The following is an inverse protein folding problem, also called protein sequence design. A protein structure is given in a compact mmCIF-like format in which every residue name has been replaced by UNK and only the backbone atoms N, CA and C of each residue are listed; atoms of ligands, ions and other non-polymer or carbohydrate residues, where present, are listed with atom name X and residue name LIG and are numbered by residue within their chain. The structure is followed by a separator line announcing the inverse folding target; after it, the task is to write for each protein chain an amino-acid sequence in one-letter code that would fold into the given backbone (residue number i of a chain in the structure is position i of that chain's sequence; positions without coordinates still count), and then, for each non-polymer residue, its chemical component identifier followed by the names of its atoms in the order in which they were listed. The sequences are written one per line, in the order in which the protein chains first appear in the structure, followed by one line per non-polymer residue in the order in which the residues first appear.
data_IF_472665266153
#
_entry.id   IF_472665266153
#
_cell.length_a   1.000
_cell.length_b   1.000
_cell.length_c   1.000
_cell.angle_alpha   90.00
_cell.angle_beta   90.00
_cell.angle_gamma   90.00
#
_symmetry.space_group_name_H-M   'P 1'
#
loop_
_entity.id
_entity.type
_entity.pdbx_description
1 polymer ?
#
# COMPACT_ATOMS: atom_id res chain seq x y z
N UNK A 1 41.40 60.87 -16.67
CA UNK A 1 40.98 59.42 -16.38
C UNK A 1 41.29 58.50 -14.83
N UNK A 2 42.05 59.14 -14.19
CA UNK A 2 41.90 58.45 -12.81
C UNK A 2 40.69 58.20 -11.98
N UNK A 3 39.97 59.51 -12.28
CA UNK A 3 38.69 59.75 -11.48
C UNK A 3 37.22 58.64 -11.90
N UNK A 4 37.30 58.83 -13.21
CA UNK A 4 36.78 57.87 -14.22
C UNK A 4 36.54 56.18 -13.71
N UNK A 5 37.70 56.01 -13.45
CA UNK A 5 38.21 54.35 -13.05
C UNK A 5 37.75 54.07 -11.81
N UNK A 6 37.65 54.94 -11.19
CA UNK A 6 37.58 54.85 -9.57
C UNK A 6 35.82 54.92 -9.39
N UNK A 7 35.28 55.37 -10.27
CA UNK A 7 33.88 55.52 -10.27
C UNK A 7 32.93 54.28 -10.96
N UNK A 8 33.82 53.56 -12.12
CA UNK A 8 33.14 52.31 -12.44
C UNK A 8 33.80 51.36 -11.33
N UNK A 9 34.73 51.49 -11.35
CA UNK A 9 35.04 49.93 -10.06
C UNK A 9 34.74 50.03 -8.66
N UNK A 10 34.13 50.86 -8.22
CA UNK A 10 32.35 51.35 -7.30
C UNK A 10 31.27 50.92 -7.13
N UNK A 11 31.28 51.17 -8.39
CA UNK A 11 29.71 50.91 -9.08
C UNK A 11 30.05 49.38 -9.45
N UNK A 12 30.91 49.19 -10.06
CA UNK A 12 30.84 47.46 -10.04
C UNK A 12 31.02 46.66 -8.72
N UNK A 13 31.61 47.34 -7.92
CA UNK A 13 31.77 46.72 -6.50
C UNK A 13 30.42 46.59 -5.53
N UNK A 14 29.51 47.75 -5.74
CA UNK A 14 28.54 47.71 -5.51
C UNK A 14 27.69 46.66 -6.42
N UNK A 15 26.91 46.77 -7.51
CA UNK A 15 26.67 45.58 -8.25
C UNK A 15 26.68 44.36 -7.50
N UNK A 16 27.70 43.78 -7.80
CA UNK A 16 28.71 42.70 -7.23
C UNK A 16 27.79 42.44 -5.62
N UNK A 17 28.68 43.07 -4.89
CA UNK A 17 27.63 42.75 -3.45
C UNK A 17 25.86 43.04 -3.76
N UNK A 18 25.84 44.02 -4.16
CA UNK A 18 24.14 43.29 -4.20
C UNK A 18 23.82 42.34 -5.20
N UNK A 19 24.35 41.75 -6.02
CA UNK A 19 23.96 39.94 -6.55
C UNK A 19 24.95 38.98 -5.23
N UNK A 20 25.32 39.29 -4.89
CA UNK A 20 26.35 38.31 -3.87
C UNK A 20 24.93 38.26 -2.92
N UNK A 21 24.38 39.39 -2.30
CA UNK A 21 23.74 39.75 -1.17
C UNK A 21 22.38 39.07 -2.06
N UNK A 22 21.69 38.78 -2.97
CA UNK A 22 20.62 38.67 -3.56
C UNK A 22 20.40 37.19 -3.99
N UNK A 23 21.72 36.59 -4.36
CA UNK A 23 22.27 35.09 -3.87
C UNK A 23 21.84 34.59 -3.01
N UNK A 24 22.46 34.81 -1.66
CA UNK A 24 22.34 34.77 -0.43
C UNK A 24 21.32 34.68 0.26
N UNK A 25 20.26 35.70 -0.28
CA UNK A 25 18.85 35.52 0.44
C UNK A 25 18.29 34.38 -0.30
N UNK A 26 18.21 34.52 -1.91
CA UNK A 26 17.52 33.67 -2.68
C UNK A 26 17.80 32.22 -2.38
N UNK A 27 19.27 31.92 -1.46
CA UNK A 27 19.72 30.33 -1.17
C UNK A 27 19.06 30.33 0.65
N UNK A 28 18.99 31.20 1.24
CA UNK A 28 18.32 31.05 2.42
C UNK A 28 16.79 31.06 2.44
N UNK A 29 16.04 31.93 1.32
CA UNK A 29 14.61 30.99 1.16
C UNK A 29 14.13 29.94 1.14
N UNK A 30 15.08 29.19 -0.35
CA UNK A 30 15.03 28.18 -0.66
C UNK A 30 15.41 27.20 0.28
N UNK A 31 16.57 27.27 0.95
CA UNK A 31 16.46 26.72 2.41
C UNK A 31 16.07 26.08 3.13
N UNK A 32 15.00 27.24 3.19
CA UNK A 32 14.29 27.44 4.60
C UNK A 32 12.70 26.82 4.07
N UNK A 33 12.78 27.21 2.48
CA UNK A 33 11.41 26.11 1.92
C UNK A 33 11.36 25.07 1.67
N UNK A 34 12.73 24.40 1.79
CA UNK A 34 12.87 22.64 1.75
C UNK A 34 12.97 22.24 3.01
N UNK A 35 13.42 23.02 3.88
CA UNK A 35 12.78 22.34 5.54
C UNK A 35 11.30 22.19 5.73
N UNK A 36 10.80 23.51 5.44
CA UNK A 36 9.47 23.13 5.75
C UNK A 36 8.87 22.37 4.98
N UNK A 37 8.32 21.66 3.49
CA UNK A 37 8.34 20.96 2.44
C UNK A 37 9.01 19.77 3.41
N UNK A 38 10.32 18.94 3.78
CA UNK A 38 10.89 18.26 4.66
C UNK A 38 9.82 17.79 6.02
N UNK A 39 9.96 19.13 6.48
CA UNK A 39 9.08 19.68 8.04
C UNK A 39 7.76 18.76 7.80
N UNK A 40 6.74 19.18 6.51
CA UNK A 40 5.58 18.87 6.37
C UNK A 40 4.97 16.87 5.85
N UNK A 41 6.05 16.79 5.36
CA UNK A 41 6.42 15.01 4.99
C UNK A 41 6.59 14.61 6.31
N UNK A 42 7.35 14.91 6.94
CA UNK A 42 7.80 13.95 8.33
C UNK A 42 6.95 14.16 9.15
N UNK A 43 5.39 15.25 9.29
CA UNK A 43 4.66 15.18 10.01
C UNK A 43 3.49 14.21 9.73
N UNK A 44 3.58 13.85 8.55
CA UNK A 44 2.18 13.44 8.06
C UNK A 44 2.55 11.81 7.23
N UNK A 45 3.80 11.65 7.80
CA UNK A 45 4.36 10.16 7.55
C UNK A 45 4.01 8.84 9.14
N UNK A 46 3.41 8.06 8.74
CA UNK A 46 2.70 7.15 9.51
C UNK A 46 4.54 6.24 10.20
N UNK A 47 4.98 5.84 11.57
CA UNK A 47 5.67 5.20 11.62
C UNK A 47 5.12 4.29 12.02
N UNK A 48 5.73 3.03 11.85
CA UNK A 48 5.70 2.01 12.54
C UNK A 48 7.25 1.23 12.86
N UNK A 49 6.86 1.01 14.41
CA UNK A 49 8.33 0.36 14.88
C UNK A 49 8.26 -0.93 14.84
N UNK A 50 9.63 -1.90 15.09
CA UNK A 50 9.80 -3.24 15.04
C UNK A 50 10.05 -3.90 13.58
N UNK A 51 10.05 -3.11 12.30
CA UNK A 51 10.45 -3.08 11.37
C UNK A 51 12.01 -3.84 11.04
N UNK A 52 12.72 -3.54 12.05
CA UNK A 52 14.09 -3.81 12.04
C UNK A 52 14.47 -5.18 12.73
N UNK A 53 13.29 -5.75 13.43
CA UNK A 53 13.59 -6.96 13.86
C UNK A 53 13.39 -7.77 12.48
N UNK A 54 13.19 -7.56 11.60
CA UNK A 54 12.66 -8.80 10.40
C UNK A 54 13.90 -8.32 9.09
N UNK A 55 14.84 -7.65 9.59
CA UNK A 55 15.92 -7.49 8.63
C UNK A 55 15.95 -8.58 8.07
N UNK A 56 16.57 -8.61 6.94
CA UNK A 56 17.49 -10.29 6.21
C UNK A 56 16.68 -11.30 6.53
N UNK A 57 15.20 -11.23 6.88
CA UNK A 57 14.02 -12.29 7.31
C UNK A 57 13.74 -12.85 5.82
N UNK A 58 14.38 -13.88 5.28
CA UNK A 58 14.06 -14.09 3.84
C UNK A 58 12.94 -16.02 3.81
N UNK A 59 11.96 -15.86 3.17
CA UNK A 59 11.32 -16.91 2.76
C UNK A 59 10.57 -16.67 1.43
N UNK A 60 10.98 -17.98 0.47
CA UNK A 60 10.62 -18.20 -0.53
C UNK A 60 10.25 -19.51 -1.30
N UNK A 61 9.77 -20.01 0.10
CA UNK A 61 8.32 -21.11 -0.17
C UNK A 61 7.25 -21.70 -0.10
N UNK A 62 6.34 -20.25 0.36
CA UNK A 62 5.07 -19.72 0.06
C UNK A 62 4.16 -18.26 0.36
N UNK A 63 3.76 -18.02 0.32
CA UNK A 63 3.07 -16.62 0.06
C UNK A 63 2.83 -15.92 1.50
N UNK A 64 2.85 -14.90 1.61
CA UNK A 64 3.21 -14.01 3.01
C UNK A 64 1.96 -13.12 3.12
N UNK A 65 1.35 -12.94 4.54
CA UNK A 65 0.13 -11.67 4.84
C UNK A 65 0.71 -11.01 5.80
N UNK A 66 0.51 -9.37 5.21
CA UNK A 66 1.07 -8.18 6.15
C UNK A 66 -0.10 -7.83 6.87
N UNK A 67 0.53 -6.85 7.91
CA UNK A 67 -0.96 -6.05 8.51
C UNK A 67 -1.56 -4.79 8.37
N UNK A 68 -0.11 -4.20 6.79
CA UNK A 68 -0.48 -3.18 6.48
C UNK A 68 -1.13 -3.31 4.73
N UNK A 69 -1.67 -2.37 4.59
CA UNK A 69 -2.11 -2.53 2.96
C UNK A 69 -1.74 -1.31 2.73
N UNK A 70 -0.59 -0.94 1.50
CA UNK A 70 0.26 -1.60 0.99
C UNK A 70 1.03 -2.04 2.14
N UNK A 71 2.02 -3.69 2.57
CA UNK A 71 2.88 -3.52 3.16
C UNK A 71 4.21 -2.60 3.57
N UNK A 72 4.75 -2.47 4.55
CA UNK A 72 5.53 -1.94 4.45
C UNK A 72 7.23 -2.06 5.26
N UNK A 73 7.31 -3.34 5.37
CA UNK A 73 8.34 -4.08 6.36
C UNK A 73 8.33 -5.62 6.53
N UNK A 74 8.55 -6.25 6.98
CA UNK A 74 8.85 -7.64 7.29
C UNK A 74 9.40 -8.71 6.44
N UNK A 75 8.87 -9.81 7.14
CA UNK A 75 9.77 -11.41 6.23
C UNK A 75 9.00 -11.08 4.51
N UNK A 76 10.38 -11.58 3.83
CA UNK A 76 9.90 -11.27 2.51
C UNK A 76 10.38 -12.34 1.36
N UNK A 77 10.66 -12.34 0.18
CA UNK A 77 11.64 -13.04 -0.61
C UNK A 77 12.87 -12.50 -0.81
N UNK A 78 14.12 -13.89 -0.92
CA UNK A 78 15.20 -13.13 -0.68
C UNK A 78 15.80 -12.51 -2.46
N UNK A 79 14.68 -12.37 -3.28
CA UNK A 79 14.73 -12.18 -4.70
C UNK A 79 13.63 -10.58 -4.65
N UNK A 80 14.31 -9.60 -5.06
CA UNK A 80 13.96 -8.27 -4.43
C UNK A 80 13.41 -7.88 -6.42
N UNK A 81 12.32 -7.06 -6.02
CA UNK A 81 11.68 -6.45 -7.94
C UNK A 81 12.49 -5.50 -8.32
N UNK A 82 12.70 -5.64 -9.66
CA UNK A 82 13.75 -4.64 -10.13
C UNK A 82 13.11 -3.10 -10.04
N UNK A 83 13.23 -1.61 -9.81
CA UNK A 83 12.34 -0.43 -9.46
C UNK A 83 12.48 -0.13 -11.05
N UNK A 84 11.18 0.34 -10.82
CA UNK A 84 10.65 0.62 -12.35
C UNK A 84 8.91 0.64 -12.42
N UNK A 85 8.30 1.03 -13.27
CA UNK A 85 6.68 0.91 -13.60
C UNK A 85 6.52 -0.37 -14.30
N UNK A 86 5.12 -0.83 -13.36
CA UNK A 86 4.88 -2.13 -13.51
C UNK A 86 3.34 -1.95 -13.76
N UNK A 87 2.87 -1.95 -14.82
CA UNK A 87 1.37 -1.79 -14.99
C UNK A 87 0.64 -3.04 -14.87
N UNK A 88 1.14 -3.89 -13.60
CA UNK A 88 0.03 -5.23 -13.17
C UNK A 88 0.73 -4.94 -11.88
N UNK A 89 -0.06 -5.96 -10.79
CA UNK A 89 0.38 -6.44 -9.46
C UNK A 89 1.81 -6.89 -9.72
N UNK A 90 2.38 -6.76 -8.70
CA UNK A 90 3.60 -7.67 -8.21
C UNK A 90 3.39 -8.21 -6.81
N UNK A 91 4.08 -9.40 -6.65
CA UNK A 91 4.48 -9.57 -5.10
C UNK A 91 4.54 -8.96 -4.34
N UNK A 92 3.84 -9.05 -3.05
CA UNK A 92 4.60 -8.15 -2.00
C UNK A 92 5.67 -8.28 -1.88
N UNK A 93 5.89 -9.63 -1.42
CA UNK A 93 7.58 -9.88 -0.76
C UNK A 93 8.37 -9.50 -1.74
N UNK A 94 8.40 -9.27 -3.51
CA UNK A 94 9.72 -8.73 -3.89
C UNK A 94 9.49 -7.21 -3.77
N UNK A 95 8.64 -6.66 -3.26
CA UNK A 95 8.26 -5.40 -3.56
C UNK A 95 8.86 -4.95 -1.87
N UNK A 96 8.33 -5.72 -0.90
CA UNK A 96 9.02 -5.43 0.35
C UNK A 96 10.72 -5.34 0.50
N UNK A 97 11.07 -6.72 -0.43
CA UNK A 97 12.31 -6.30 -0.70
C UNK A 97 13.07 -5.40 -1.03
N UNK A 98 12.63 -4.79 -2.21
CA UNK A 98 13.19 -3.30 -2.57
C UNK A 98 12.93 -2.36 -1.86
N UNK A 99 12.14 -2.73 -0.74
CA UNK A 99 11.98 -1.54 0.15
C UNK A 99 13.38 -1.76 1.57
N UNK A 100 13.64 -2.89 1.65
CA UNK A 100 14.83 -3.28 2.51
C UNK A 100 16.38 -2.57 1.91
N UNK A 101 16.17 -2.31 0.73
CA UNK A 101 17.43 -2.06 -0.05
C UNK A 101 17.41 -0.40 -0.29
N UNK A 102 16.36 0.24 0.26
CA UNK A 102 16.15 1.54 0.36
C UNK A 102 15.06 2.15 -1.25
N UNK A 103 14.13 1.57 -1.85
CA UNK A 103 13.13 1.97 -2.62
C UNK A 103 11.81 2.72 -1.88
N UNK A 104 11.12 3.36 -2.67
CA UNK A 104 10.33 3.66 -2.35
C UNK A 104 9.29 3.07 -3.27
N UNK A 105 8.53 2.61 -2.69
CA UNK A 105 7.39 1.89 -3.21
C UNK A 105 6.05 2.46 -3.13
N UNK A 106 5.77 3.42 -4.50
CA UNK A 106 4.37 4.13 -4.98
C UNK A 106 4.12 2.76 -5.07
N UNK A 107 2.41 2.89 -4.69
CA UNK A 107 1.05 1.69 -4.84
C UNK A 107 0.10 3.13 -4.97
N UNK A 108 -0.90 2.20 -6.15
CA UNK A 108 -2.31 3.02 -6.68
C UNK A 108 -3.48 2.64 -6.96
N UNK A 109 -4.30 3.02 -6.65
CA UNK A 109 -5.37 2.80 -6.75
C UNK A 109 -5.64 2.10 -8.40
N UNK A 110 -5.86 0.75 -8.63
CA UNK A 110 -6.19 0.86 -10.64
C UNK A 110 -7.46 1.47 -11.01
N UNK A 111 -7.94 2.19 -9.95
CA UNK A 111 -8.81 2.91 -10.96
C UNK A 111 -8.82 4.59 -10.57
N UNK A 112 -7.26 4.64 -10.98
CA UNK A 112 -6.91 6.48 -10.84
C UNK A 112 -6.89 6.66 -12.43
N UNK A 113 -7.08 7.90 -12.61
CA UNK A 113 -7.61 8.32 -13.83
C UNK A 113 -6.02 7.70 -14.44
N UNK A 114 -6.01 7.81 -15.95
CA UNK A 114 -4.68 7.85 -16.71
C UNK A 114 -3.61 8.60 -16.71
N UNK A 115 -3.97 10.00 -16.69
CA UNK A 115 -3.49 11.13 -16.35
C UNK A 115 -2.52 10.58 -15.50
N UNK A 116 -3.17 10.28 -14.14
CA UNK A 116 -2.63 10.38 -13.14
C UNK A 116 -1.37 9.35 -12.76
N UNK A 117 -1.77 8.25 -14.05
CA UNK A 117 -0.78 7.11 -13.86
C UNK A 117 0.12 6.97 -14.40
N UNK A 118 0.27 8.15 -15.68
CA UNK A 118 1.70 8.69 -16.21
C UNK A 118 2.44 9.75 -15.69
N UNK A 119 1.53 10.44 -14.16
CA UNK A 119 2.54 11.12 -13.38
C UNK A 119 3.37 10.20 -12.64
N UNK A 120 2.81 8.88 -11.79
CA UNK A 120 3.22 8.46 -11.24
C UNK A 120 4.25 7.08 -11.91
N UNK A 121 4.36 7.10 -12.98
CA UNK A 121 5.18 6.12 -14.16
C UNK A 121 6.31 7.21 -14.86
N UNK A 122 6.40 8.59 -14.83
CA UNK A 122 7.46 9.38 -14.79
C UNK A 122 8.20 9.68 -13.57
N UNK A 123 7.43 9.12 -12.07
CA UNK A 123 8.29 8.91 -10.86
C UNK A 123 9.64 8.20 -11.21
N UNK A 124 9.69 7.49 -12.15
CA UNK A 124 10.43 5.90 -12.15
C UNK A 124 12.10 6.25 -13.38
N UNK A 125 11.80 7.47 -13.42
CA UNK A 125 12.68 8.38 -13.82
C UNK A 125 13.92 8.24 -12.99
N UNK A 126 13.68 8.25 -11.87
CA UNK A 126 14.19 8.37 -10.35
C UNK A 126 14.70 6.90 -10.18
N UNK A 127 16.15 6.65 -9.75
CA UNK A 127 16.63 5.12 -9.58
C UNK A 127 15.48 4.80 -7.91
N UNK A 128 15.58 4.08 -7.76
CA UNK A 128 14.78 3.75 -6.36
C UNK A 128 13.91 3.73 -6.08
N UNK A 129 12.97 4.06 -6.96
CA UNK A 129 11.37 4.34 -7.27
C UNK A 129 10.61 2.54 -7.90
N UNK A 130 10.05 2.34 -6.90
CA UNK A 130 8.97 1.19 -8.06
C UNK A 130 7.92 1.50 -7.56
N UNK A 131 6.78 1.41 -8.77
CA UNK A 131 5.53 1.79 -9.01
C UNK A 131 4.70 1.11 -9.52
N UNK A 132 3.52 0.63 -8.63
CA UNK A 132 2.78 -0.95 -8.89
C UNK A 132 0.95 -0.38 -9.10
N UNK A 133 0.18 -1.09 -9.30
CA UNK A 133 -1.06 -1.00 -8.96
C UNK A 133 -1.22 -1.91 -7.34
N UNK A 134 -2.16 -1.19 -6.53
CA UNK A 134 -2.34 -2.00 -5.46
C UNK A 134 -3.84 -1.93 -5.08
N UNK A 135 -5.07 -2.42 -5.25
CA UNK A 135 -6.28 -2.71 -5.35
C UNK A 135 -6.81 -2.54 -3.88
N UNK A 136 -7.39 -1.75 -3.29
CA UNK A 136 -8.00 -2.50 -1.75
C UNK A 136 -7.30 -1.42 -0.91
N UNK A 137 -7.01 -0.02 -1.16
CA UNK A 137 -6.21 0.86 -0.66
C UNK A 137 -7.56 2.02 0.00
N UNK A 138 -7.10 3.04 1.42
CA UNK A 138 -8.36 4.02 1.85
C UNK A 138 -7.94 4.77 1.06
N UNK A 139 -6.62 5.03 0.52
CA UNK A 139 -6.62 6.32 -0.57
C UNK A 139 -5.90 6.08 -2.15
N UNK A 140 -5.93 7.16 -2.36
CA UNK A 140 -5.69 6.96 -4.30
C UNK A 140 -4.48 6.24 -4.08
N UNK A 141 -3.26 6.79 -3.48
CA UNK A 141 -1.94 6.46 -3.55
C UNK A 141 -1.69 6.46 -2.37
N UNK A 142 -0.77 5.45 -2.17
CA UNK A 142 0.34 5.56 -0.99
C UNK A 142 1.82 5.22 -1.29
N UNK A 143 2.35 6.18 -0.51
CA UNK A 143 4.24 5.62 -0.60
C UNK A 143 4.72 4.94 0.57
N UNK A 144 5.76 3.88 0.48
CA UNK A 144 6.12 3.36 1.44
C UNK A 144 7.71 3.24 1.15
N UNK A 145 8.52 3.16 2.19
CA UNK A 145 9.58 2.71 2.67
C UNK A 145 9.57 1.53 3.71
N UNK A 146 11.03 0.69 3.73
CA UNK A 146 10.75 -0.20 5.40
C UNK A 146 10.54 1.02 6.64
N UNK A 147 9.08 0.56 7.36
CA UNK A 147 8.57 0.80 8.58
C UNK A 147 8.15 2.21 8.19
N UNK A 148 7.59 2.45 7.23
CA UNK A 148 7.15 4.14 7.01
C UNK A 148 6.46 4.09 5.75
N UNK A 149 5.72 4.98 5.95
CA UNK A 149 4.32 5.12 4.60
C UNK A 149 3.80 6.85 5.05
N UNK A 150 3.30 7.17 3.49
CA UNK A 150 2.69 7.99 3.57
C UNK A 150 1.47 7.98 2.60
N UNK A 151 0.07 8.53 3.25
CA UNK A 151 -0.86 8.51 2.49
C UNK A 151 -1.14 9.57 1.46
N UNK A 152 -1.73 9.74 0.40
CA UNK A 152 -1.45 10.70 -0.58
C UNK A 152 -3.20 10.65 -0.80
N UNK A 153 -3.86 11.99 -1.26
CA UNK A 153 -4.85 12.33 -1.98
C UNK A 153 -4.85 12.43 -3.40
N UNK A 154 -3.53 11.92 -4.39
CA UNK A 154 -3.33 11.51 -6.02
C UNK A 154 -2.00 11.33 -6.25
N UNK A 155 -1.49 11.46 -7.73
CA UNK A 155 -0.37 11.56 -7.79
C UNK A 155 0.02 13.06 -7.77
N UNK A 156 -0.83 13.94 -8.09
CA UNK A 156 0.24 15.36 -7.73
C UNK A 156 0.12 15.98 -6.56
N UNK A 157 -0.27 15.05 -5.00
CA UNK A 157 0.03 15.54 -4.09
C UNK A 157 1.50 15.87 -3.97
N UNK A 158 1.81 17.36 -3.40
CA UNK A 158 2.86 17.59 -3.81
C UNK A 158 4.02 17.26 -2.49
N UNK A 159 3.12 15.99 -1.21
CA UNK A 159 4.44 15.40 -0.32
C UNK A 159 4.63 14.48 -1.32
N UNK A 160 4.51 14.01 -1.97
CA UNK A 160 5.05 12.66 -2.99
C UNK A 160 6.79 12.83 -3.10
N UNK A 161 7.02 14.33 -4.05
CA UNK A 161 8.24 14.24 -4.15
C UNK A 161 9.15 14.55 -3.06
N UNK A 162 8.75 15.09 -2.03
CA UNK A 162 9.21 15.26 -0.86
C UNK A 162 9.52 14.30 0.06
N UNK A 163 8.44 13.09 -0.03
CA UNK A 163 8.60 11.76 0.51
C UNK A 163 9.63 10.75 -0.36
N UNK A 164 9.90 10.43 -1.55
CA UNK A 164 10.53 10.42 -2.27
C UNK A 164 12.02 11.25 -1.98
N UNK A 165 12.28 12.25 -2.10
CA UNK A 165 13.35 12.91 -1.96
C UNK A 165 14.18 12.72 -0.33
N UNK A 166 13.15 12.79 0.54
CA UNK A 166 13.35 12.30 1.72
C UNK A 166 13.86 11.29 2.10
N UNK A 167 13.14 10.03 1.77
CA UNK A 167 13.60 8.41 2.23
C UNK A 167 13.70 7.50 1.40
N UNK A 168 14.41 7.91 -0.45
CA UNK A 168 14.88 6.89 -0.82
C UNK A 168 16.50 7.33 -0.56
N UNK A 169 17.01 5.59 -0.54
CA UNK A 169 18.28 4.96 0.03
C UNK A 169 18.43 6.14 1.12
N UNK A 170 17.77 6.37 2.09
CA UNK A 170 17.77 7.11 3.11
C UNK A 170 17.91 5.55 4.22
N UNK A 171 19.60 6.08 5.06
CA UNK A 171 19.98 5.04 6.11
C UNK A 171 19.06 4.65 7.31
N UNK A 172 18.23 5.64 7.52
CA UNK A 172 17.34 5.45 9.00
C UNK A 172 16.37 4.92 8.25
N UNK A 173 16.07 4.29 6.90
CA UNK A 173 14.82 3.49 6.52
C UNK A 173 15.29 1.97 5.51
N UNK A 174 16.64 2.12 5.26
CA UNK A 174 17.23 1.55 4.79
C UNK A 174 18.07 0.24 5.24
N UNK A 175 17.53 -0.83 5.72
CA UNK A 175 18.43 -1.49 6.35
C UNK A 175 19.53 -2.44 5.81
N UNK A 176 19.32 -2.64 4.21
CA UNK A 176 20.42 -2.76 3.41
C UNK A 176 20.73 -1.58 2.73
N UNK A 177 21.33 -0.69 3.17
CA UNK A 177 22.37 0.67 2.46
C UNK A 177 22.60 -0.35 1.14
N UNK A 178 23.41 -1.13 0.81
CA UNK A 178 24.48 -1.36 0.00
C UNK A 178 23.66 -1.80 -1.35
N UNK A 179 21.80 -2.24 -0.97
CA UNK A 179 21.25 -2.88 -1.85
C UNK A 179 21.11 -2.27 -2.96
N UNK A 180 20.88 -3.01 -4.24
CA UNK A 180 20.68 -2.71 -5.23
C UNK A 180 19.05 -2.61 -5.82
N UNK A 181 18.65 -1.90 -6.79
CA UNK A 181 17.45 -2.04 -6.82
C UNK A 181 17.13 -2.54 -8.48
N UNK A 182 18.04 -2.87 -8.85
CA UNK A 182 18.15 -3.52 -10.43
C UNK A 182 19.00 -5.13 -10.17
N UNK A 183 18.73 -5.71 -11.61
CA UNK A 183 19.50 -7.20 -11.61
C UNK A 183 18.59 -8.32 -10.52
N UNK A 184 17.15 -7.70 -10.06
CA UNK A 184 16.96 -8.34 -9.23
C UNK A 184 15.28 -9.00 -10.42
N UNK A 185 14.21 -9.69 -9.98
CA UNK A 185 13.04 -9.54 -11.03
C UNK A 185 12.27 -8.70 -11.41
N UNK A 186 11.85 -9.00 -12.34
CA UNK A 186 10.82 -7.90 -13.04
C UNK A 186 9.13 -8.63 -13.44
N UNK A 187 9.10 -9.60 -12.32
CA UNK A 187 7.67 -10.32 -11.93
C UNK A 187 6.69 -9.95 -11.87
N UNK A 188 5.45 -10.50 -12.97
CA UNK A 188 4.09 -9.48 -12.40
C UNK A 188 2.95 -10.46 -12.59
N UNK A 189 1.99 -10.01 -11.66
CA UNK A 189 0.77 -11.56 -11.62
C UNK A 189 -0.12 -10.98 -12.16
N UNK A 190 -1.15 -11.82 -12.21
CA UNK A 190 -2.65 -11.21 -12.35
C UNK A 190 -3.78 -11.77 -10.86
N UNK A 191 -2.84 -12.32 -10.02
CA UNK A 191 -3.54 -12.59 -9.00
C UNK A 191 -3.81 -10.98 -8.27
N UNK A 192 -5.06 -10.95 -7.47
CA UNK A 192 -4.85 -9.84 -6.86
C UNK A 192 -4.05 -9.60 -5.73
N UNK A 193 -3.33 -8.94 -5.15
CA UNK A 193 -2.31 -8.50 -3.78
C UNK A 193 -3.45 -8.65 -2.80
N UNK A 194 -3.16 -8.58 -1.54
CA UNK A 194 -3.80 -8.76 -0.14
C UNK A 194 -4.59 -7.23 -0.02
N UNK A 195 -6.09 -7.41 0.20
CA UNK A 195 -6.74 -6.47 0.41
C UNK A 195 -7.08 -6.34 1.75
N UNK A 196 -7.19 -7.18 2.25
CA UNK A 196 -7.96 -7.28 4.00
C UNK A 196 -5.76 -7.03 5.08
N UNK A 197 -6.05 -6.18 5.71
CA UNK A 197 -5.20 -6.20 7.00
C UNK A 197 -4.73 -7.83 7.38
N UNK A 198 -4.37 -8.53 7.48
CA UNK A 198 -3.48 -9.52 8.50
C UNK A 198 -3.77 -9.20 10.35
N UNK A 199 -4.91 -10.00 10.33
CA UNK A 199 -5.40 -9.52 12.31
C UNK A 199 -4.59 -10.18 13.04
N UNK A 200 -3.43 -9.46 13.76
CA UNK A 200 -2.71 -10.79 14.79
C UNK A 200 -3.25 -11.02 15.48
N UNK A 201 -3.42 -12.21 16.50
CA UNK A 201 -3.97 -12.28 17.88
C UNK A 201 -3.63 -11.88 18.83
N UNK A 202 -2.29 -12.09 18.68
CA UNK A 202 -1.89 -11.14 20.15
C UNK A 202 -1.52 -9.42 19.51
N UNK A 203 -2.24 -8.72 20.03
CA UNK A 203 -1.77 -6.93 19.95
C UNK A 203 -0.69 -6.57 19.94
N UNK A 204 0.26 -7.76 20.97
CA UNK A 204 1.39 -6.95 21.66
C UNK A 204 2.74 -7.24 20.90
N UNK A 205 2.84 -7.97 20.00
CA UNK A 205 3.55 -8.74 18.91
C UNK A 205 4.20 -7.39 17.87
N UNK A 206 5.47 -7.68 17.46
CA UNK A 206 5.66 -6.41 15.98
C UNK A 206 5.13 -6.11 14.98
N UNK A 207 4.09 -5.02 14.79
CA UNK A 207 3.32 -4.52 13.23
C UNK A 207 3.55 -4.76 11.94
N UNK A 208 4.87 -5.36 11.76
CA UNK A 208 5.38 -5.15 10.74
C UNK A 208 5.56 -6.57 10.11
N UNK A 209 5.42 -7.50 11.08
CA UNK A 209 5.91 -8.99 10.38
C UNK A 209 4.69 -9.80 9.54
N UNK A 210 5.55 -9.92 7.91
CA UNK A 210 4.70 -10.65 7.12
C UNK A 210 4.97 -11.74 7.94
N UNK A 211 3.68 -12.69 7.84
CA UNK A 211 3.38 -14.15 8.42
C UNK A 211 3.03 -15.23 7.00
N UNK A 212 3.53 -16.47 7.27
CA UNK A 212 2.90 -17.30 6.14
C UNK A 212 1.37 -17.71 6.63
N UNK A 213 1.03 -18.01 5.03
CA UNK A 213 -0.91 -17.87 4.96
C UNK A 213 -0.87 -19.48 6.15
N UNK A 214 0.02 -20.39 6.02
CA UNK A 214 -0.22 -21.24 6.01
C UNK A 214 -0.27 -21.64 7.70
N UNK A 215 0.69 -20.57 8.61
CA UNK A 215 0.81 -20.12 9.58
C UNK A 215 -0.66 -19.70 10.57
N UNK A 216 -0.54 -18.56 9.58
CA UNK A 216 -2.12 -17.67 9.44
C UNK A 216 -3.38 -18.62 9.70
N UNK A 217 -3.49 -19.27 8.62
CA UNK A 217 -4.65 -20.29 9.05
C UNK A 217 -4.97 -21.40 10.08
N UNK A 218 -3.73 -21.97 10.37
CA UNK A 218 -3.30 -23.08 11.49
C UNK A 218 -3.67 -21.81 12.73
N UNK A 219 -3.58 -21.03 13.00
CA UNK A 219 -3.23 -19.88 13.94
C UNK A 219 -5.21 -19.46 13.94
N UNK A 220 -5.69 -19.54 13.09
CA UNK A 220 -7.34 -18.97 13.33
C UNK A 220 -7.92 -20.16 12.86
N UNK A 221 -7.63 -21.57 12.81
CA UNK A 221 -8.19 -23.00 13.72
C UNK A 221 -8.36 -23.29 14.98
N UNK A 222 -6.66 -22.61 14.94
CA UNK A 222 -6.44 -23.04 16.70
C UNK A 222 -7.70 -22.03 18.19
N UNK A 223 -7.51 -21.02 17.45
CA UNK A 223 -8.85 -20.14 17.92
C UNK A 223 -10.24 -20.14 17.60
N UNK A 224 -10.38 -20.90 16.82
CA UNK A 224 -12.11 -21.63 17.07
C UNK A 224 -12.76 -22.32 17.84
N UNK A 225 -13.73 -22.52 18.58
CA UNK A 225 -13.69 -23.34 19.73
C UNK A 225 -14.23 -24.61 19.03
N UNK A 226 -13.26 -25.71 20.13
CA UNK A 226 -13.33 -26.86 19.48
C UNK A 226 -14.43 -27.41 19.57
N UNK A 227 -14.82 -27.84 18.45
CA UNK A 227 -16.50 -28.49 18.30
C UNK A 227 -16.38 -29.83 18.58
N UNK A 228 -17.34 -29.89 20.00
CA UNK A 228 -17.21 -31.22 20.61
C UNK A 228 -17.22 -32.42 20.05
N UNK A 229 -15.87 -32.97 19.85
CA UNK A 229 -15.65 -34.08 19.31
C UNK A 229 -17.35 -34.92 19.64
N UNK A 230 -18.06 -35.39 18.52
CA UNK A 230 -19.30 -36.46 18.23
C UNK A 230 -19.17 -37.79 19.11
N UNK A 231 -19.57 -37.60 20.09
CA UNK A 231 -19.34 -38.83 21.14
C UNK A 231 -19.53 -40.05 20.11
N UNK A 232 -18.81 -41.04 20.20
CA UNK A 232 -19.31 -42.55 19.19
C UNK A 232 -20.62 -42.69 19.47
N UNK A 233 -21.33 -43.08 19.01
CA UNK A 233 -22.78 -43.66 18.89
C UNK A 233 -23.18 -44.17 20.15
N UNK A 234 -24.35 -43.60 20.61
CA UNK A 234 -25.31 -44.44 21.50
C UNK A 234 -25.96 -45.35 20.59
N UNK A 235 -25.30 -46.60 21.17
CA UNK A 235 -25.93 -47.91 20.78
C UNK A 235 -27.68 -47.54 20.37
N UNK A 236 -28.20 -48.40 18.99
CA UNK A 236 -29.96 -48.34 19.46
C UNK A 236 -30.71 -49.07 20.08
N UNK A 237 -31.40 -48.35 20.88
CA UNK A 237 -32.43 -48.61 21.75
C UNK A 237 -33.53 -49.41 21.12
N UNK A 238 -33.92 -50.77 21.08
CA UNK A 238 -35.09 -51.73 20.46
C UNK A 238 -36.33 -50.83 20.77
N UNK A 239 -37.26 -50.05 19.65
CA UNK A 239 -38.19 -49.94 19.82
C UNK A 239 -39.07 -51.00 19.26
N UNK A 240 -40.74 -51.39 20.22
CA UNK A 240 -41.29 -52.53 19.98
C UNK A 240 -42.26 -51.97 18.68
N UNK A 241 -42.93 -52.57 18.09
CA UNK A 241 -43.71 -52.56 16.74
C UNK A 241 -44.91 -51.97 17.04
N UNK A 242 -45.22 -50.90 16.32
CA UNK A 242 -46.52 -50.16 16.26
C UNK A 242 -47.59 -51.05 15.10
N UNK A 243 -48.44 -50.64 14.89
CA UNK A 243 -49.92 -51.67 14.41
C UNK A 243 -49.70 -51.08 12.68
N UNK A 244 -50.69 -52.17 12.49
CA UNK A 244 -50.96 -51.80 10.99
C UNK A 244 -51.49 -50.79 10.41
N UNK A 245 -51.00 -50.38 8.99
CA UNK A 245 -51.28 -49.18 7.82
C UNK A 245 -52.85 -48.67 7.99
N UNK A 246 -53.09 -47.66 7.87
CA UNK A 246 -54.28 -46.63 7.31
C UNK A 246 -53.99 -46.77 5.74
N UNK A 247 -54.95 -46.70 5.15
CA UNK A 247 -55.13 -46.39 3.41
C UNK A 247 -54.58 -44.96 3.04
N UNK A 248 -54.70 -44.41 2.19
CA UNK A 248 -54.21 -43.01 1.22
C UNK A 248 -55.44 -42.38 1.24
N UNK A 249 -55.17 -41.06 1.20
CA UNK A 249 -56.62 -39.89 1.53
C UNK A 249 -55.21 -38.78 0.21
N UNK A 250 -55.92 -38.66 -0.70
CA UNK A 250 -55.52 -37.52 -1.80
C UNK A 250 -54.89 -36.30 -1.69
N UNK A 251 -54.29 -36.10 -2.82
CA UNK A 251 -53.67 -34.68 -2.99
C UNK A 251 -54.59 -33.73 -3.20
N UNK A 252 -54.34 -32.42 -3.03
CA UNK A 252 -54.64 -31.39 -3.61
C UNK A 252 -54.11 -30.61 -4.21
N UNK A 253 -54.38 -29.36 -5.38
CA UNK A 253 -53.79 -29.28 -6.21
C UNK A 253 -53.15 -27.98 -6.08
N UNK A 254 -51.80 -27.46 -7.34
CA UNK A 254 -51.26 -26.58 -7.40
C UNK A 254 -51.87 -25.66 -7.59
N UNK A 255 -51.43 -24.02 -7.31
CA UNK A 255 -51.59 -23.02 -7.12
C UNK A 255 -50.65 -22.20 -7.84
N UNK A 256 -50.82 -21.48 -9.07
CA UNK A 256 -49.63 -20.70 -9.95
C UNK A 256 -49.44 -19.45 -9.01
N UNK A 257 -48.06 -18.82 -9.72
CA UNK A 257 -47.66 -17.12 -9.30
C UNK A 257 -48.12 -16.07 -9.05
N UNK A 258 -47.74 -15.32 -8.11
CA UNK A 258 -48.51 -13.66 -8.41
C UNK A 258 -47.00 -12.99 -8.73
N UNK A 259 -47.46 -12.25 -9.47
CA UNK A 259 -46.84 -11.17 -10.84
C UNK A 259 -46.59 -10.49 -9.59
N UNK A 260 -44.79 -9.02 -9.37
CA UNK A 260 -44.72 -8.24 -9.08
C UNK A 260 -45.29 -6.76 -9.00
N UNK A 261 -45.44 -6.33 -8.04
CA UNK A 261 -46.53 -5.02 -8.24
C UNK A 261 -45.59 -3.47 -8.40
N UNK A 262 -45.47 -2.85 -9.13
CA UNK A 262 -45.60 -1.48 -8.95
C UNK A 262 -44.18 -0.74 -9.11
N UNK A 263 -44.04 -0.36 -10.84
CA UNK A 263 -43.41 0.88 -11.38
C UNK A 263 -43.70 2.16 -10.63
N UNK A 264 -42.57 3.03 -9.79
CA UNK A 264 -42.65 4.30 -9.78
C UNK A 264 -42.35 4.82 -11.51
N UNK A 265 -43.73 5.88 -11.73
CA UNK A 265 -43.17 7.20 -13.39
C UNK A 265 -42.40 8.03 -12.71
N UNK A 266 -41.76 8.11 -13.77
CA UNK A 266 -40.39 9.25 -14.30
C UNK A 266 -41.36 10.31 -14.57
N UNK A 267 -40.63 11.54 -14.04
CA UNK A 267 -40.82 12.90 -14.37
C UNK A 267 -40.34 13.22 -15.52
N UNK A 268 -41.33 14.09 -16.68
CA UNK A 268 -40.60 14.55 -17.90
C UNK A 268 -39.67 15.84 -18.10
N UNK A 269 -38.92 15.78 -18.51
CA UNK A 269 -38.03 17.16 -18.80
C UNK A 269 -38.24 18.43 -19.39
N UNK A 270 -38.63 19.36 -18.62
CA UNK A 270 -38.46 20.58 -19.00
C UNK A 270 -37.85 21.08 -19.62
N UNK A 271 -37.90 22.18 -21.29
CA UNK A 271 -37.24 22.28 -21.86
C UNK A 271 -37.04 24.64 -21.74
N UNK A 272 -35.49 24.70 -20.91
CA UNK A 272 -35.86 26.04 -21.43
C UNK A 272 -35.00 26.85 -22.09
N UNK A 273 -35.32 27.98 -22.65
CA UNK A 273 -34.58 28.27 -23.76
C UNK A 273 -33.78 29.44 -23.38
#
# INVERSE_FOLDING_TARGET
MVYEKQRRQWLITRIAIGLIGLAVLGGLAFAGFREFENWQVTRDVDNYFGADDFVGQHIDTEPLLYEQIPPIGGVHNPAWQNCGFYPKFINNENGVHSMEHGAVWITYDPALPSDQIDILEGKTDQQFVLVSPYPGMDVPVVASVWGKQIKLDGATDDRLDSFIREYRKNPDNSPEPQGICWRGISATTDTVPQQQAYVRPDPNSPPIGGIPVSQATATAQALLPATPSASPAATPATVAPAGPPAGPLASPPAASPVAPAGATPIPAATPVR
#
